data_IF_788277301196
#
_entry.id   IF_788277301196
#
_cell.length_a   1.000
_cell.length_b   1.000
_cell.length_c   1.000
_cell.angle_alpha   90.00
_cell.angle_beta   90.00
_cell.angle_gamma   90.00
#
_symmetry.space_group_name_H-M   'P 1'
#
loop_
_entity.id
_entity.type
_entity.pdbx_description
1 polymer ?
#
# COMPACT_ATOMS: atom_id res chain seq x y z
N UNK A 1 19.34 27.09 2.27
CA UNK A 1 18.95 26.17 1.33
C UNK A 1 19.02 25.06 1.29
N UNK A 2 18.40 24.10 2.25
CA UNK A 2 19.31 22.74 2.39
C UNK A 2 18.22 21.85 1.46
N UNK A 3 19.91 21.63 1.30
CA UNK A 3 20.11 20.50 -0.18
C UNK A 3 19.58 19.09 0.63
N UNK A 4 18.49 18.65 0.93
CA UNK A 4 18.02 17.39 1.65
C UNK A 4 18.69 16.54 0.67
N UNK A 5 19.65 16.33 1.13
CA UNK A 5 20.45 15.66 -0.09
C UNK A 5 19.62 14.43 -1.38
N UNK A 6 20.10 14.52 -2.06
CA UNK A 6 19.21 13.74 -2.99
C UNK A 6 19.52 12.38 -2.85
N UNK A 7 20.84 12.02 -2.23
CA UNK A 7 21.10 10.56 -2.07
C UNK A 7 19.88 10.10 -0.63
N UNK A 8 19.28 10.43 0.23
CA UNK A 8 18.24 10.84 1.28
C UNK A 8 16.72 10.35 0.51
N UNK A 9 16.81 11.38 -0.24
CA UNK A 9 15.64 11.00 -0.97
C UNK A 9 15.54 9.52 -2.16
N UNK A 10 16.33 9.58 -2.95
CA UNK A 10 16.28 8.25 -3.14
C UNK A 10 16.39 6.95 -2.45
N UNK A 11 17.22 7.70 -1.27
CA UNK A 11 16.89 6.20 -0.10
C UNK A 11 15.47 6.10 0.51
N UNK A 12 14.45 6.94 0.91
CA UNK A 12 13.68 7.28 1.22
C UNK A 12 12.53 6.56 -0.23
N UNK A 13 12.44 6.80 -1.28
CA UNK A 13 11.74 6.93 -2.50
C UNK A 13 12.36 4.54 -2.82
N UNK A 14 13.29 4.17 -2.26
CA UNK A 14 13.51 2.47 -2.49
C UNK A 14 12.97 1.89 -0.98
N UNK A 15 13.07 2.38 -0.12
CA UNK A 15 12.49 1.62 1.29
C UNK A 15 11.14 1.44 0.68
N UNK A 16 10.10 2.91 0.19
CA UNK A 16 8.69 2.73 0.02
C UNK A 16 8.37 1.67 -0.95
N UNK A 17 9.17 1.53 -1.89
CA UNK A 17 9.18 0.20 -3.33
C UNK A 17 9.21 -0.86 -2.27
N UNK A 18 10.78 -1.14 -1.60
CA UNK A 18 10.89 -2.30 -0.64
C UNK A 18 9.32 -2.83 0.29
N UNK A 19 9.18 -1.99 0.57
CA UNK A 19 7.76 -2.14 1.94
C UNK A 19 6.96 -2.86 0.68
N UNK A 20 6.48 -1.78 -0.14
CA UNK A 20 5.31 -2.49 -1.39
C UNK A 20 5.64 -3.96 -1.94
N UNK A 21 6.90 -4.53 -2.38
CA UNK A 21 7.36 -5.34 -2.31
C UNK A 21 7.14 -6.70 -1.27
N UNK A 22 7.65 -6.24 -0.36
CA UNK A 22 7.61 -7.38 0.96
C UNK A 22 6.16 -7.68 0.85
N UNK A 23 5.28 -6.13 1.32
CA UNK A 23 4.16 -6.86 0.96
C UNK A 23 3.28 -7.52 0.60
N UNK A 24 3.66 -7.24 -0.88
CA UNK A 24 3.24 -8.22 -1.82
C UNK A 24 3.52 -9.52 -1.90
N UNK A 25 4.62 -9.93 -1.61
CA UNK A 25 5.62 -11.50 -1.38
C UNK A 25 4.76 -11.80 0.08
N UNK A 26 4.40 -11.14 1.16
CA UNK A 26 3.96 -12.01 1.72
C UNK A 26 2.87 -12.52 1.96
N UNK A 27 1.18 -11.42 0.83
CA UNK A 27 -0.08 -11.36 0.82
C UNK A 27 -0.26 -12.53 0.00
N UNK A 28 1.02 -12.71 -1.08
CA UNK A 28 0.61 -13.50 -1.84
C UNK A 28 0.44 -15.41 -1.07
N UNK A 29 1.57 -15.07 0.20
CA UNK A 29 1.67 -16.54 0.71
C UNK A 29 0.66 -16.93 2.06
N UNK A 30 0.11 -15.89 2.80
CA UNK A 30 -0.49 -15.86 3.55
C UNK A 30 -0.78 -14.69 3.93
N UNK A 31 -1.97 -14.55 4.84
CA UNK A 31 -2.89 -13.02 5.22
C UNK A 31 -2.67 -13.13 6.97
N UNK A 32 -1.63 -13.85 7.31
CA UNK A 32 -1.40 -13.80 8.88
C UNK A 32 -0.01 -14.07 9.07
N UNK A 33 1.11 -13.53 8.50
CA UNK A 33 2.57 -13.81 8.43
C UNK A 33 2.61 -13.50 9.76
N UNK A 34 3.07 -14.40 10.89
CA UNK A 34 3.99 -14.19 12.13
C UNK A 34 4.92 -13.28 12.46
N UNK A 35 5.62 -12.54 13.17
CA UNK A 35 6.78 -11.74 13.35
C UNK A 35 7.82 -12.05 13.10
N UNK A 36 8.15 -13.68 13.30
CA UNK A 36 8.93 -14.23 12.12
C UNK A 36 9.56 -13.85 10.93
N UNK A 37 8.29 -14.13 9.99
CA UNK A 37 8.12 -14.30 8.93
C UNK A 37 8.11 -12.78 8.27
N UNK A 38 7.98 -11.74 9.32
CA UNK A 38 7.69 -10.47 8.74
C UNK A 38 9.24 -9.82 8.88
N UNK A 39 10.35 -10.57 9.94
CA UNK A 39 11.19 -10.06 10.30
C UNK A 39 12.13 -10.64 9.00
N UNK A 40 12.01 -12.11 8.64
CA UNK A 40 12.98 -12.89 7.87
C UNK A 40 12.64 -12.52 6.13
N UNK A 41 11.71 -12.05 5.74
CA UNK A 41 11.31 -10.75 4.71
C UNK A 41 12.21 -9.63 4.97
N UNK A 42 11.78 -8.95 5.78
CA UNK A 42 12.69 -7.81 5.72
C UNK A 42 13.83 -7.64 5.67
N UNK A 43 14.71 -8.96 6.14
CA UNK A 43 16.26 -8.69 6.03
C UNK A 43 16.88 -9.86 4.85
N UNK A 44 15.63 -10.56 4.06
CA UNK A 44 15.99 -10.61 2.63
C UNK A 44 15.75 -9.58 1.82
N UNK A 45 15.41 -8.48 1.86
CA UNK A 45 14.89 -7.35 1.07
C UNK A 45 15.98 -5.97 1.43
N UNK A 46 17.32 -6.20 2.58
CA UNK A 46 17.66 -4.84 2.69
C UNK A 46 19.38 -5.57 2.67
N UNK A 47 20.38 -6.43 1.44
CA UNK A 47 21.43 -7.34 1.69
C UNK A 47 22.17 -6.28 1.71
N UNK A 48 22.44 -4.66 1.37
CA UNK A 48 23.26 -3.93 1.02
C UNK A 48 23.54 -3.26 1.88
N UNK A 49 22.79 -2.49 2.81
CA UNK A 49 22.73 -1.60 3.69
C UNK A 49 23.91 -2.02 4.75
N UNK A 50 24.45 -0.83 5.52
CA UNK A 50 25.38 -1.04 6.23
C UNK A 50 24.48 -1.51 7.41
N UNK A 51 25.22 -2.16 8.52
CA UNK A 51 24.60 -2.50 10.21
C UNK A 51 23.98 -1.57 10.88
N UNK A 52 24.57 0.03 11.34
CA UNK A 52 23.46 0.74 11.40
C UNK A 52 22.01 1.49 10.81
N UNK A 53 22.51 1.73 9.48
CA UNK A 53 21.85 2.11 8.62
C UNK A 53 20.41 1.28 8.39
N UNK A 54 20.58 -0.53 8.54
CA UNK A 54 19.80 -1.38 8.24
C UNK A 54 19.03 -1.59 9.64
N UNK A 55 19.56 -1.12 10.76
CA UNK A 55 18.72 -1.31 11.71
C UNK A 55 17.41 -0.27 11.96
N UNK A 56 17.42 0.34 11.52
CA UNK A 56 16.13 1.41 11.36
C UNK A 56 15.58 1.41 10.21
N UNK A 57 16.07 1.20 9.43
CA UNK A 57 15.64 0.53 7.92
C UNK A 57 14.55 -0.34 8.04
N UNK A 58 15.01 -1.88 9.02
CA UNK A 58 14.60 -3.14 9.46
C UNK A 58 13.03 -2.24 10.02
N UNK A 59 13.46 -1.78 11.26
CA UNK A 59 12.98 -1.63 12.77
C UNK A 59 11.46 -0.62 11.71
N UNK A 60 11.54 0.43 10.88
CA UNK A 60 10.82 1.21 10.19
C UNK A 60 9.74 -0.20 8.75
N UNK A 61 10.42 -0.59 8.17
CA UNK A 61 9.66 -1.99 7.10
C UNK A 61 9.24 -2.76 7.99
N UNK A 62 9.81 -3.40 9.34
CA UNK A 62 8.92 -4.53 10.12
C UNK A 62 7.60 -3.46 10.44
N UNK A 63 7.67 -2.64 11.17
CA UNK A 63 6.58 -1.81 11.51
C UNK A 63 5.73 -1.27 10.55
N UNK A 64 6.00 -0.86 9.17
CA UNK A 64 4.84 -0.92 8.13
C UNK A 64 4.13 -1.93 7.56
N UNK A 65 4.77 -3.52 7.44
CA UNK A 65 4.63 -3.97 6.89
C UNK A 65 3.41 -5.11 8.09
N UNK A 66 3.67 -4.88 9.65
CA UNK A 66 3.17 -5.12 10.65
C UNK A 66 1.56 -4.56 10.67
N UNK A 67 1.58 -2.97 10.30
CA UNK A 67 0.70 -2.68 10.27
C UNK A 67 -0.50 -2.98 9.68
N UNK A 68 0.40 -3.03 8.14
CA UNK A 68 -0.62 -3.55 6.77
C UNK A 68 -1.61 -5.07 7.46
N UNK A 69 -0.91 -5.92 7.77
CA UNK A 69 -1.40 -6.72 8.03
C UNK A 69 -1.98 -7.50 9.28
N UNK A 70 -2.07 -6.33 9.98
CA UNK A 70 -2.90 -6.11 11.13
C UNK A 70 -3.94 -5.10 11.60
N UNK A 71 -3.89 -4.45 10.80
CA UNK A 71 -4.95 -3.24 10.42
C UNK A 71 -5.57 -2.54 9.25
N UNK A 72 -5.07 -3.10 8.25
CA UNK A 72 -4.89 -2.45 6.40
C UNK A 72 -5.89 -3.83 5.50
N UNK A 73 -5.84 -4.87 6.47
CA UNK A 73 -6.49 -5.94 5.06
C UNK A 73 -7.43 -5.93 4.89
N UNK A 74 -7.76 -6.42 3.49
CA UNK A 74 -9.07 -5.92 3.27
C UNK A 74 -10.02 -7.22 4.12
N UNK A 75 -11.38 -7.33 4.28
CA UNK A 75 -12.10 -8.40 4.70
C UNK A 75 -11.48 -9.98 4.44
N UNK A 76 -11.60 -10.86 5.48
CA UNK A 76 -11.03 -12.26 5.19
C UNK A 76 -11.78 -12.85 3.73
N UNK A 77 -12.53 -12.51 3.62
CA UNK A 77 -13.09 -13.67 2.54
C UNK A 77 -12.30 -12.84 1.10
N UNK A 78 -11.64 -11.91 0.96
CA UNK A 78 -11.02 -11.64 0.05
C UNK A 78 -9.31 -11.79 -0.16
N UNK A 79 -9.23 -12.32 -1.40
CA UNK A 79 -8.05 -12.97 -1.84
C UNK A 79 -7.15 -12.01 -2.52
N UNK A 80 -5.94 -12.30 -2.61
CA UNK A 80 -4.58 -11.72 -2.91
C UNK A 80 -4.99 -12.25 -4.68
N UNK A 81 -4.85 -11.24 -5.61
CA UNK A 81 -4.86 -11.23 -6.69
C UNK A 81 -3.82 -10.69 -7.45
N UNK A 82 -3.05 -9.80 -7.59
CA UNK A 82 -2.10 -9.38 -8.13
C UNK A 82 -1.46 -8.24 -6.84
N UNK A 83 0.14 -7.69 -7.84
CA UNK A 83 0.40 -6.32 -7.35
C UNK A 83 1.75 -5.80 -8.41
N UNK A 84 1.60 -4.68 -8.11
CA UNK A 84 2.77 -3.91 -9.36
C UNK A 84 2.05 -4.16 -10.63
N UNK A 85 0.53 -3.95 -10.91
CA UNK A 85 -0.19 -3.79 -12.12
C UNK A 85 -0.38 -3.01 -12.39
N UNK A 86 0.18 -2.90 -13.74
CA UNK A 86 0.29 -2.08 -14.94
C UNK A 86 -1.48 -1.40 -15.16
N UNK A 87 -1.74 0.03 -15.07
CA UNK A 87 -3.30 0.32 -15.24
C UNK A 87 -3.30 1.72 -15.81
N UNK A 88 -3.73 1.58 -17.07
CA UNK A 88 -3.64 2.86 -17.58
C UNK A 88 -1.96 3.40 -17.74
N UNK A 89 -1.84 4.52 -17.20
CA UNK A 89 -0.39 5.36 -17.43
C UNK A 89 0.43 4.77 -15.77
N UNK A 90 -0.09 4.27 -14.80
CA UNK A 90 0.86 3.83 -13.95
C UNK A 90 0.42 2.61 -13.74
N UNK A 91 0.83 2.01 -12.21
CA UNK A 91 0.87 1.18 -11.85
C UNK A 91 0.55 0.99 -10.31
N UNK A 92 -0.08 -0.01 -10.18
CA UNK A 92 -1.17 -0.13 -8.80
C UNK A 92 -0.62 -0.96 -7.71
N UNK A 93 -0.36 -0.25 -6.73
CA UNK A 93 0.42 -1.60 -5.59
C UNK A 93 -0.22 -2.81 -5.33
N UNK A 94 -1.06 -2.72 -4.84
CA UNK A 94 -1.93 -4.00 -4.39
C UNK A 94 -3.46 -4.34 -5.25
N UNK A 95 -3.66 -5.79 -5.52
CA UNK A 95 -5.39 -5.87 -6.49
C UNK A 95 -5.75 -7.35 -5.23
N UNK A 96 -7.12 -6.86 -5.22
CA UNK A 96 -7.52 -8.08 -4.15
C UNK A 96 -8.70 -8.23 -5.14
N UNK A 97 -9.33 -9.64 -4.78
CA UNK A 97 -10.60 -10.26 -5.35
C UNK A 97 -11.35 -10.65 -4.21
N UNK A 98 -13.02 -10.66 -4.16
CA UNK A 98 -13.96 -11.05 -3.94
C UNK A 98 -14.35 -12.41 -4.21
N UNK A 99 -14.94 -13.24 -3.30
CA UNK A 99 -15.64 -14.41 -4.16
C UNK A 99 -16.55 -14.57 -4.91
N UNK A 100 -17.23 -12.85 -5.62
CA UNK A 100 -17.83 -12.97 -6.07
C UNK A 100 -17.44 -12.18 -7.25
N UNK A 101 -16.64 -11.66 -7.12
CA UNK A 101 -15.20 -11.31 -8.49
C UNK A 101 -15.37 -10.07 -8.60
N UNK A 102 -15.73 -9.14 -7.40
CA UNK A 102 -15.49 -7.85 -7.21
C UNK A 102 -13.80 -7.79 -6.99
N UNK A 103 -13.20 -6.35 -7.54
CA UNK A 103 -11.46 -6.08 -7.20
C UNK A 103 -11.66 -4.82 -6.59
N UNK A 104 -10.42 -5.15 -5.88
CA UNK A 104 -10.61 -3.50 -4.65
C UNK A 104 -8.73 -3.15 -5.11
N UNK A 105 -8.58 -1.85 -5.23
CA UNK A 105 -7.36 -1.49 -5.28
C UNK A 105 -6.66 -1.21 -4.30
N UNK A 106 -5.63 -1.58 -3.76
CA UNK A 106 -4.58 -0.95 -2.34
C UNK A 106 -3.74 -0.04 -3.09
N UNK A 107 -3.34 1.15 -2.68
CA UNK A 107 -2.30 2.13 -2.84
C UNK A 107 -1.98 2.58 -1.59
N UNK A 108 0.02 2.13 -1.30
CA UNK A 108 0.31 2.00 -0.20
C UNK A 108 1.30 3.74 -0.07
N UNK A 109 1.48 3.82 1.52
CA UNK A 109 2.15 4.92 1.89
C UNK A 109 2.74 4.80 2.64
N UNK A 110 4.11 4.74 2.57
CA UNK A 110 5.34 5.09 4.03
C UNK A 110 5.17 5.84 5.00
N UNK A 111 5.28 7.14 4.16
CA UNK A 111 5.81 8.46 4.65
C UNK A 111 5.14 9.04 5.05
N UNK A 112 5.12 10.20 6.04
CA UNK A 112 4.29 10.89 6.68
C UNK A 112 3.22 11.64 6.63
N UNK A 113 2.51 11.50 7.63
CA UNK A 113 1.06 11.65 7.68
C UNK A 113 0.72 12.98 6.97
N UNK A 114 1.28 13.70 7.01
CA UNK A 114 1.33 15.56 6.91
C UNK A 114 0.92 15.47 5.07
N UNK A 115 1.46 14.13 4.22
CA UNK A 115 1.77 14.24 3.23
C UNK A 115 0.27 13.17 2.26
N UNK A 116 0.19 12.36 3.34
CA UNK A 116 -0.73 11.42 2.82
C UNK A 116 -2.26 12.07 2.19
N UNK A 117 -3.00 12.47 2.70
CA UNK A 117 -4.21 12.87 1.86
C UNK A 117 -3.66 14.35 1.09
N UNK A 118 -2.20 14.67 0.57
CA UNK A 118 -1.89 15.74 -0.01
C UNK A 118 -2.81 15.52 -1.50
N UNK A 119 -3.38 16.79 -2.05
CA UNK A 119 -3.99 16.83 -3.31
C UNK A 119 -3.20 15.84 -4.58
N UNK A 120 -1.81 16.00 -4.37
CA UNK A 120 -1.24 15.00 -5.60
C UNK A 120 -1.58 13.59 -4.92
N UNK A 121 -1.50 13.04 -4.19
CA UNK A 121 -2.02 12.03 -3.80
C UNK A 121 -3.72 11.53 -4.17
N UNK A 122 -4.10 11.93 -3.76
CA UNK A 122 -5.58 11.97 -4.17
C UNK A 122 -6.23 11.77 -5.74
N UNK A 123 -5.21 13.35 -6.52
CA UNK A 123 -5.54 13.19 -7.81
C UNK A 123 -4.80 11.67 -8.50
N UNK A 124 -3.26 11.23 -8.14
CA UNK A 124 -3.22 10.06 -8.23
C UNK A 124 -4.04 8.90 -8.07
N UNK A 125 -4.80 8.91 -6.78
CA UNK A 125 -6.35 8.06 -6.52
C UNK A 125 -6.75 7.80 -7.62
N UNK A 126 -7.37 9.31 -7.52
CA UNK A 126 -8.75 9.07 -8.73
C UNK A 126 -8.25 8.79 -10.09
N UNK A 127 -7.16 9.10 -10.74
CA UNK A 127 -6.76 8.54 -12.01
C UNK A 127 -6.29 7.23 -12.13
N UNK A 128 -6.12 6.51 -11.11
CA UNK A 128 -5.79 5.00 -10.60
C UNK A 128 -7.30 4.39 -10.84
N UNK A 129 -8.10 5.25 -10.09
CA UNK A 129 -10.04 4.34 -10.09
C UNK A 129 -9.89 4.93 -11.52
N UNK A 130 -9.87 6.15 -12.28
CA UNK A 130 -10.79 6.34 -13.47
C UNK A 130 -10.07 4.91 -14.50
N UNK A 131 -8.97 5.14 -14.49
CA UNK A 131 -8.31 3.83 -15.52
C UNK A 131 -8.48 2.37 -15.20
N UNK A 132 -8.83 2.18 -13.94
CA UNK A 132 -9.73 0.98 -13.15
C UNK A 132 -11.15 0.55 -14.01
N UNK A 133 -11.67 1.95 -13.82
CA UNK A 133 -12.97 1.90 -13.94
C UNK A 133 -13.18 1.29 -15.56
N UNK A 134 -12.21 1.72 -16.24
CA UNK A 134 -11.74 1.45 -18.15
C UNK A 134 -11.39 0.53 -18.12
N UNK A 135 -11.05 -0.60 -17.31
CA UNK A 135 -10.18 -2.31 -17.69
C UNK A 135 -11.27 -3.22 -16.28
N UNK A 136 -11.44 -2.68 -15.76
CA UNK A 136 -12.53 -3.72 -14.99
C UNK A 136 -13.70 -3.38 -14.88
N UNK A 137 -14.60 -2.31 -15.25
CA UNK A 137 -16.03 -2.11 -15.33
C UNK A 137 -16.55 -1.96 -14.34
N UNK A 138 -17.54 -2.74 -13.97
CA UNK A 138 -18.34 -2.92 -12.59
C UNK A 138 -17.59 -3.46 -11.50
N UNK A 139 -16.67 -4.25 -11.96
CA UNK A 139 -16.15 -5.63 -10.75
C UNK A 139 -14.99 -4.40 -10.10
N UNK A 140 -14.35 -3.54 -10.25
CA UNK A 140 -13.99 -2.84 -9.60
C UNK A 140 -14.78 -1.89 -8.33
N UNK A 141 -14.76 -2.33 -7.06
CA UNK A 141 -15.73 -1.89 -6.07
C UNK A 141 -14.64 -0.39 -5.66
N UNK A 142 -13.42 -0.24 -5.94
CA UNK A 142 -12.98 0.50 -5.26
C UNK A 142 -11.87 1.07 -5.60
N UNK A 143 -10.49 2.11 -4.61
CA UNK A 143 -9.34 1.85 -4.55
C UNK A 143 -9.21 2.45 -3.04
N UNK A 144 -8.80 1.82 -2.34
CA UNK A 144 -8.23 2.29 -0.48
C UNK A 144 -6.67 2.73 -0.80
N UNK A 145 -6.83 3.94 -0.38
CA UNK A 145 -5.42 5.13 -0.30
C UNK A 145 -4.91 5.04 1.28
N UNK A 146 -3.60 4.29 1.64
CA UNK A 146 -3.79 3.49 2.94
C UNK A 146 -2.12 3.97 3.46
N UNK A 147 -2.44 4.45 4.27
CA UNK A 147 -1.18 4.71 5.21
C UNK A 147 -1.00 4.33 6.44
N UNK A 148 0.39 3.77 5.99
CA UNK A 148 1.19 2.43 7.01
C UNK A 148 1.91 3.46 8.23
N UNK A 149 1.96 4.23 8.03
CA UNK A 149 2.80 5.06 9.35
C UNK A 149 1.34 5.42 10.22
N UNK A 150 0.20 6.04 9.84
CA UNK A 150 -1.08 6.38 10.01
C UNK A 150 -2.23 5.48 9.68
N UNK A 151 -2.73 4.57 9.90
CA UNK A 151 -3.66 3.57 9.80
C UNK A 151 -4.46 4.08 9.97
N UNK A 152 -5.10 4.71 10.91
CA UNK A 152 -6.57 5.41 10.99
C UNK A 152 -6.51 7.06 10.02
N UNK A 153 -5.70 7.46 9.43
CA UNK A 153 -5.76 8.45 8.28
C UNK A 153 -6.46 7.71 6.61
N UNK A 154 -6.24 6.80 7.03
CA UNK A 154 -6.53 5.74 5.27
C UNK A 154 -7.94 6.45 5.15
N UNK A 155 -8.27 6.49 3.81
CA UNK A 155 -9.11 6.59 3.15
C UNK A 155 -9.47 5.77 1.73
N UNK A 156 -10.61 5.30 1.58
CA UNK A 156 -11.46 4.50 0.54
C UNK A 156 -12.12 5.42 -0.74
N UNK A 157 -12.02 5.33 -2.20
CA UNK A 157 -12.43 6.52 -3.13
C UNK A 157 -13.43 5.28 -3.86
N UNK A 158 -14.62 5.48 -3.56
CA UNK A 158 -15.93 4.14 -3.88
C UNK A 158 -15.73 4.46 -5.94
N UNK A 159 -15.37 5.54 -6.62
CA UNK A 159 -15.67 6.49 -7.34
C UNK A 159 -14.42 7.47 -7.48
N UNK A 160 -14.02 7.72 -9.46
CA UNK A 160 -12.88 8.78 -9.18
C UNK A 160 -13.30 10.05 -9.03
N UNK A 161 -14.65 10.50 -9.22
CA UNK A 161 -15.24 11.84 -8.57
C UNK A 161 -16.22 12.24 -7.33
N UNK A 162 -16.24 11.16 -6.45
CA UNK A 162 -16.53 10.61 -5.02
C UNK A 162 -15.16 11.44 -4.10
N UNK A 163 -15.96 12.22 -2.83
CA UNK A 163 -15.38 12.47 -2.14
C UNK A 163 -14.69 11.01 -1.10
N UNK A 164 -13.27 10.96 -0.63
CA UNK A 164 -13.37 10.06 0.04
C UNK A 164 -13.37 10.17 1.50
N UNK A 165 -13.45 8.75 1.84
CA UNK A 165 -14.16 8.44 3.05
C UNK A 165 -13.34 7.33 3.69
N UNK A 166 -13.06 8.15 5.23
CA UNK A 166 -12.58 7.55 6.52
C UNK A 166 -12.57 6.00 6.21
N UNK A 167 -11.25 5.51 5.99
CA UNK A 167 -11.32 4.10 5.99
C UNK A 167 -12.07 3.31 7.07
N UNK A 168 -12.36 3.86 8.63
CA UNK A 168 -12.15 3.36 9.37
C UNK A 168 -14.06 3.61 9.72
N UNK A 169 -14.30 4.42 8.96
CA UNK A 169 -16.00 4.54 9.06
C UNK A 169 -16.57 3.75 6.95
N UNK A 170 -16.06 3.02 6.14
CA UNK A 170 -16.54 2.06 5.44
C UNK A 170 -16.70 1.01 6.16
N UNK A 171 -18.08 1.23 6.39
CA UNK A 171 -18.99 -0.45 6.84
C UNK A 171 -18.04 -1.92 5.49
N UNK A 172 -17.25 -1.63 5.32
CA UNK A 172 -16.91 -3.71 5.05
C UNK A 172 -17.11 -3.23 3.09
N UNK A 173 -16.65 -3.48 2.80
CA UNK A 173 -15.99 -3.70 1.45
C UNK A 173 -16.98 -5.60 1.28
N UNK A 174 -18.25 -5.57 1.43
CA UNK A 174 -18.59 -6.66 1.59
C UNK A 174 -18.21 -7.50 0.39
#
# INVERSE_FOLDING_TARGET
MDILDDETLARHRDMGATCHRIIATLAARTREPDIRTILDAVDQALPHLHPHEARAHRQNLAGAVKTYFTRLLPPPQWRFHGAELHLGRGRIDLLWRAPHGALLIDELKTGHAGLFASSANLTQARRYLHDGRGRYGRYLSGLRLLSLSHPAQSVFLPDPYAEPTPLAATAHLI
#
